data_IF_491102686602
#
_entry.id   IF_491102686602
#
_cell.length_a   1.000
_cell.length_b   1.000
_cell.length_c   1.000
_cell.angle_alpha   90.00
_cell.angle_beta   90.00
_cell.angle_gamma   90.00
#
_symmetry.space_group_name_H-M   'P 1'
#
loop_
_entity.id
_entity.type
_entity.pdbx_description
1 polymer ?
#
# COMPACT_ATOMS: atom_id res chain seq x y z
N UNK A 1 -8.94 15.38 3.63
CA UNK A 1 -7.81 15.52 4.47
C UNK A 1 -6.84 14.87 3.91
N UNK A 2 -5.80 15.57 2.86
CA UNK A 2 -4.44 15.51 2.77
C UNK A 2 -3.10 15.33 3.61
N UNK A 3 -2.72 14.02 4.17
CA UNK A 3 -1.84 14.10 5.72
C UNK A 3 -1.07 12.84 5.30
N UNK A 4 0.21 13.17 4.24
CA UNK A 4 1.07 13.13 4.82
C UNK A 4 2.31 13.90 4.33
N UNK A 5 2.40 14.86 5.07
CA UNK A 5 3.41 15.84 5.01
C UNK A 5 4.87 15.37 5.92
N UNK A 6 5.52 15.16 4.10
CA UNK A 6 7.33 15.07 4.71
C UNK A 6 7.58 16.20 5.47
N UNK A 7 7.95 16.01 6.57
CA UNK A 7 8.42 17.07 7.37
C UNK A 7 10.14 16.92 6.80
N UNK A 8 10.32 17.70 6.49
CA UNK A 8 11.81 18.17 5.96
C UNK A 8 12.21 18.18 7.09
N UNK A 9 13.55 17.47 6.85
CA UNK A 9 14.60 18.03 8.52
C UNK A 9 14.91 19.55 8.37
N UNK A 10 14.32 20.63 9.32
CA UNK A 10 14.34 21.55 9.71
C UNK A 10 15.51 21.98 9.64
N UNK A 11 16.71 21.57 10.60
CA UNK A 11 17.95 21.38 10.59
C UNK A 11 18.48 21.31 9.12
N UNK A 12 19.47 22.47 9.37
CA UNK A 12 20.88 22.27 8.77
C UNK A 12 21.65 21.36 8.83
N UNK A 13 22.66 21.14 7.82
CA UNK A 13 24.00 19.49 8.25
C UNK A 13 24.67 20.21 9.65
N UNK A 14 24.84 21.40 9.36
CA UNK A 14 25.80 22.28 10.73
C UNK A 14 24.77 21.92 12.28
N UNK A 15 24.00 22.25 11.93
CA UNK A 15 22.97 22.19 13.18
C UNK A 15 22.37 20.52 13.80
N UNK A 16 22.53 19.36 13.08
CA UNK A 16 22.39 18.24 12.86
C UNK A 16 23.96 17.83 13.48
N UNK A 17 25.02 18.27 12.81
CA UNK A 17 26.52 17.88 13.27
C UNK A 17 26.56 18.06 14.94
N UNK A 18 26.50 19.55 15.21
CA UNK A 18 26.27 19.96 16.70
C UNK A 18 25.55 18.92 17.58
N UNK A 19 24.39 18.33 17.28
CA UNK A 19 23.25 17.71 18.08
C UNK A 19 23.92 16.52 18.47
N UNK A 20 24.10 15.82 16.80
CA UNK A 20 24.71 14.55 16.91
C UNK A 20 26.08 14.41 18.33
N UNK A 21 27.25 15.52 18.16
CA UNK A 21 28.25 15.59 18.62
C UNK A 21 27.45 16.37 20.39
N UNK A 22 26.39 16.55 21.00
CA UNK A 22 26.03 16.27 21.99
C UNK A 22 25.22 15.73 22.33
N UNK A 23 24.80 14.20 21.21
CA UNK A 23 24.43 13.40 21.62
C UNK A 23 25.11 12.13 22.05
N UNK A 24 26.82 12.08 21.26
CA UNK A 24 28.06 11.35 22.18
C UNK A 24 28.41 11.78 23.68
N UNK A 25 28.60 13.04 23.82
CA UNK A 25 28.96 13.71 24.81
C UNK A 25 28.14 13.60 26.37
N UNK A 26 26.90 13.93 26.27
CA UNK A 26 25.90 13.90 27.42
C UNK A 26 24.53 13.53 26.48
N UNK A 27 24.34 12.28 26.27
CA UNK A 27 23.06 11.86 25.89
C UNK A 27 21.38 12.21 26.74
N UNK A 28 22.01 12.15 28.15
CA UNK A 28 20.64 12.74 29.08
C UNK A 28 20.49 14.31 28.90
N UNK A 29 21.17 14.62 28.81
CA UNK A 29 21.41 16.30 28.50
C UNK A 29 19.76 16.72 27.48
N UNK A 30 19.70 15.76 26.36
CA UNK A 30 19.03 15.87 25.22
C UNK A 30 17.63 15.98 25.59
N UNK A 31 16.65 16.87 25.18
CA UNK A 31 15.56 16.60 25.00
C UNK A 31 14.66 16.28 24.26
N UNK A 32 13.25 15.27 23.98
CA UNK A 32 12.86 14.84 23.25
C UNK A 32 12.35 15.21 22.03
N UNK A 33 12.48 16.66 21.94
CA UNK A 33 12.50 16.49 20.33
C UNK A 33 13.81 16.79 20.12
N UNK A 34 14.66 16.80 20.43
CA UNK A 34 16.20 16.78 19.89
C UNK A 34 16.64 15.22 19.48
N UNK A 35 15.95 14.49 20.42
CA UNK A 35 16.35 12.92 20.33
C UNK A 35 15.56 12.18 18.96
N UNK A 36 14.05 12.68 19.00
CA UNK A 36 13.36 12.75 17.50
C UNK A 36 14.38 13.11 16.36
N UNK A 37 14.86 14.47 16.53
CA UNK A 37 15.55 15.12 15.43
C UNK A 37 16.51 14.03 14.94
N UNK A 38 17.63 13.50 15.63
CA UNK A 38 18.72 12.52 15.42
C UNK A 38 17.65 11.12 15.45
N UNK A 39 16.76 10.93 15.54
CA UNK A 39 15.77 9.88 14.33
C UNK A 39 15.12 10.08 13.35
N UNK A 40 15.46 11.47 13.02
CA UNK A 40 14.85 11.83 11.46
C UNK A 40 13.18 11.79 12.26
N UNK A 41 12.48 11.34 12.93
CA UNK A 41 11.39 10.97 13.13
C UNK A 41 10.82 13.06 13.21
N UNK A 42 9.09 13.00 13.35
CA UNK A 42 8.38 14.04 13.80
C UNK A 42 8.46 14.45 14.89
N UNK A 43 8.31 16.05 15.39
CA UNK A 43 7.95 16.94 16.55
C UNK A 43 7.37 15.81 17.59
N UNK A 44 7.78 16.02 19.01
CA UNK A 44 7.05 15.08 19.27
C UNK A 44 5.42 15.25 20.02
N UNK A 45 4.73 16.46 19.98
CA UNK A 45 3.26 16.65 19.76
C UNK A 45 2.53 15.84 18.39
N UNK A 46 3.46 16.23 17.48
CA UNK A 46 2.89 15.74 15.87
C UNK A 46 3.06 13.81 15.80
N UNK A 47 4.43 12.78 16.83
CA UNK A 47 4.16 12.16 16.74
C UNK A 47 3.20 11.15 17.26
N UNK A 48 3.23 11.85 18.62
CA UNK A 48 1.57 11.55 19.80
C UNK A 48 0.75 11.66 18.86
N UNK A 49 0.52 12.89 18.46
CA UNK A 49 -1.10 12.75 17.59
C UNK A 49 -1.41 11.88 16.49
N UNK A 50 0.18 11.52 15.96
CA UNK A 50 0.00 10.04 14.61
C UNK A 50 -0.23 9.07 15.21
N UNK A 51 0.60 8.56 16.31
CA UNK A 51 0.43 7.50 17.33
C UNK A 51 -0.89 7.37 17.91
N UNK A 52 -1.84 8.36 18.53
CA UNK A 52 -3.18 8.32 18.82
C UNK A 52 -3.65 8.03 17.50
N UNK A 53 -3.77 8.73 16.57
CA UNK A 53 -4.36 8.52 15.30
C UNK A 53 -4.10 6.84 15.01
N UNK A 54 -3.51 6.32 14.74
CA UNK A 54 -3.10 5.14 14.44
C UNK A 54 -3.34 4.03 15.41
N UNK A 55 -3.28 3.90 16.70
CA UNK A 55 -3.23 2.87 17.57
C UNK A 55 -4.15 2.93 19.22
N UNK A 56 -4.57 4.71 18.97
CA UNK A 56 -5.06 5.38 20.14
C UNK A 56 -4.02 5.20 21.81
N UNK A 57 -2.93 5.03 21.07
CA UNK A 57 -2.00 5.48 22.30
C UNK A 57 -1.03 6.18 22.00
N UNK A 58 -0.02 6.94 22.97
CA UNK A 58 1.16 7.87 22.50
C UNK A 58 2.27 7.04 22.77
N UNK A 59 3.42 7.63 21.73
CA UNK A 59 4.92 7.09 21.92
C UNK A 59 5.02 6.68 23.08
N UNK A 60 5.36 7.48 24.19
CA UNK A 60 5.42 6.70 25.69
C UNK A 60 4.73 5.60 26.31
N UNK A 61 3.54 5.93 25.94
CA UNK A 61 2.53 4.68 26.54
C UNK A 61 2.67 3.58 25.93
N UNK A 62 2.71 3.60 24.35
CA UNK A 62 3.14 2.76 23.00
C UNK A 62 4.37 2.09 24.09
N UNK A 63 5.43 2.15 23.95
CA UNK A 63 6.91 1.86 24.25
C UNK A 63 6.75 0.94 25.98
N UNK A 64 6.08 2.09 26.79
CA UNK A 64 5.12 1.41 27.91
C UNK A 64 4.74 -0.06 28.44
N UNK A 65 3.68 0.14 27.07
CA UNK A 65 2.90 -1.67 26.47
C UNK A 65 4.29 -2.45 26.47
N UNK A 66 4.86 -2.12 25.41
CA UNK A 66 5.55 -2.87 24.90
C UNK A 66 6.60 -3.73 25.22
N UNK A 67 7.42 -2.93 26.47
CA UNK A 67 8.37 -3.12 27.71
C UNK A 67 7.45 -3.82 28.85
N UNK A 68 5.89 -4.06 29.32
CA UNK A 68 5.35 -4.61 29.88
C UNK A 68 5.06 -6.04 29.29
N UNK A 69 4.61 -6.09 28.38
CA UNK A 69 4.34 -7.33 27.54
C UNK A 69 4.47 -6.81 25.70
N UNK A 70 5.80 -7.45 25.28
CA UNK A 70 5.74 -7.78 23.85
C UNK A 70 4.74 -8.28 23.22
N UNK A 71 4.34 -9.22 23.65
CA UNK A 71 3.17 -10.01 23.16
C UNK A 71 2.00 -9.04 22.55
N UNK A 72 1.52 -8.58 24.10
CA UNK A 72 0.50 -7.52 23.71
C UNK A 72 0.24 -6.79 22.99
N UNK A 73 1.34 -6.10 22.26
CA UNK A 73 1.27 -5.55 21.17
C UNK A 73 0.38 -5.63 20.22
N UNK A 74 -0.08 -4.95 19.43
CA UNK A 74 -0.96 -5.20 18.05
C UNK A 74 0.01 -5.21 16.85
N UNK A 75 -0.25 -5.42 15.46
CA UNK A 75 0.58 -5.44 14.66
C UNK A 75 0.84 -4.12 14.06
N UNK A 76 -0.60 -3.05 13.96
CA UNK A 76 0.04 -1.73 13.86
C UNK A 76 0.62 -1.23 15.18
N UNK A 77 0.69 -1.41 16.10
CA UNK A 77 2.04 -0.86 17.51
C UNK A 77 2.90 -1.46 17.03
N UNK A 78 3.07 -2.58 16.89
CA UNK A 78 4.75 -3.36 16.52
C UNK A 78 5.05 -2.42 15.63
N UNK A 79 4.25 -2.06 14.32
CA UNK A 79 4.90 -1.26 13.14
C UNK A 79 5.48 0.34 13.48
N UNK A 80 4.66 0.62 14.43
CA UNK A 80 4.85 2.31 15.16
C UNK A 80 6.08 1.95 15.27
N UNK A 81 6.51 1.10 16.34
CA UNK A 81 7.71 1.19 17.74
C UNK A 81 8.54 0.71 16.46
N UNK A 82 9.06 -0.04 15.37
CA UNK A 82 9.76 -0.13 14.43
C UNK A 82 10.25 0.58 13.63
N UNK A 83 9.11 1.24 12.15
CA UNK A 83 9.63 2.07 11.66
C UNK A 83 9.24 3.49 11.77
N UNK A 84 8.34 3.95 13.37
CA UNK A 84 7.96 5.35 13.38
C UNK A 84 6.56 5.65 12.96
N UNK A 85 5.72 6.79 13.90
CA UNK A 85 3.99 6.93 13.26
C UNK A 85 4.11 7.48 12.21
N UNK A 86 5.21 8.26 11.63
CA UNK A 86 5.24 8.37 10.74
C UNK A 86 6.00 7.74 9.12
N UNK A 87 4.66 7.05 8.62
CA UNK A 87 4.53 5.72 7.96
C UNK A 87 5.76 6.28 6.34
N UNK A 88 6.55 6.43 5.84
CA UNK A 88 7.31 6.92 5.37
C UNK A 88 6.83 6.95 3.61
N UNK A 89 6.32 7.97 3.21
CA UNK A 89 6.05 7.38 1.55
C UNK A 89 7.15 6.85 0.99
N UNK A 90 7.24 6.46 -0.39
CA UNK A 90 8.32 6.03 -1.24
C UNK A 90 9.17 6.99 -1.53
N UNK A 91 8.81 8.58 -1.56
CA UNK A 91 9.53 9.60 -1.98
C UNK A 91 10.03 9.95 -0.82
N UNK A 92 9.62 9.91 0.13
CA UNK A 92 10.61 10.22 1.40
C UNK A 92 11.58 9.37 1.76
N UNK A 93 11.46 8.34 1.37
CA UNK A 93 12.69 7.06 1.66
C UNK A 93 13.28 7.38 0.33
N UNK A 94 13.55 8.24 -0.58
CA UNK A 94 14.02 8.04 -1.50
C UNK A 94 14.59 9.18 -1.13
N UNK A 95 14.25 10.18 -0.69
CA UNK A 95 14.59 11.52 -0.27
C UNK A 95 15.92 11.40 0.51
N UNK A 96 15.35 10.81 1.78
CA UNK A 96 16.34 10.62 3.15
C UNK A 96 17.67 9.93 2.18
N UNK A 97 17.42 8.65 1.34
CA UNK A 97 18.40 7.92 1.19
C UNK A 97 19.45 8.94 0.01
N UNK A 98 18.46 9.99 -0.49
CA UNK A 98 19.91 10.49 -1.22
C UNK A 98 20.39 11.74 -0.43
N UNK A 99 20.12 12.61 0.96
CA UNK A 99 20.20 13.65 1.50
C UNK A 99 21.46 12.31 2.29
N UNK A 100 21.42 11.63 2.38
CA UNK A 100 22.40 10.56 3.46
C UNK A 100 23.67 9.95 2.21
N UNK A 101 23.34 10.19 1.33
CA UNK A 101 24.20 9.28 0.38
C UNK A 101 24.99 10.80 -0.19
N UNK A 102 24.47 11.86 -0.07
CA UNK A 102 24.87 13.36 -0.67
C UNK A 102 26.41 13.89 0.62
N UNK A 103 25.74 13.30 1.90
CA UNK A 103 26.69 13.51 3.38
C UNK A 103 27.99 12.88 3.08
N UNK A 104 29.29 13.40 3.69
CA UNK A 104 30.34 12.45 3.74
C UNK A 104 30.24 11.39 4.97
N UNK A 105 31.11 10.16 4.60
CA UNK A 105 30.61 9.05 5.40
C UNK A 105 31.10 9.29 6.99
N UNK A 106 31.62 10.23 7.16
CA UNK A 106 32.20 10.32 8.84
C UNK A 106 30.92 10.89 9.16
N UNK A 107 29.81 12.06 8.61
CA UNK A 107 28.82 12.21 9.23
C UNK A 107 27.64 11.14 9.64
N UNK A 108 27.79 10.22 8.62
CA UNK A 108 26.97 9.47 8.44
C UNK A 108 27.78 8.00 10.24
N UNK A 109 28.84 8.14 10.24
CA UNK A 109 29.19 7.45 11.55
C UNK A 109 28.95 8.04 12.88
N UNK A 110 28.88 9.39 12.57
CA UNK A 110 28.63 10.36 13.87
C UNK A 110 27.53 10.22 13.84
N UNK A 111 26.60 9.97 13.02
CA UNK A 111 24.95 9.89 12.99
C UNK A 111 24.71 8.51 14.08
N UNK A 112 25.70 7.74 13.49
CA UNK A 112 25.64 6.50 13.87
C UNK A 112 25.78 5.83 15.56
N UNK A 113 27.01 6.77 16.24
CA UNK A 113 27.02 7.05 17.49
C UNK A 113 26.32 7.96 18.20
N UNK A 114 25.67 8.54 17.80
CA UNK A 114 24.68 9.89 18.15
C UNK A 114 23.46 8.55 18.41
N UNK A 115 23.19 7.95 17.66
CA UNK A 115 21.62 7.14 17.81
C UNK A 115 22.16 5.88 19.00
N UNK A 116 23.29 5.47 18.80
CA UNK A 116 23.72 4.56 19.86
C UNK A 116 23.44 5.30 21.22
N UNK A 117 24.04 6.50 21.41
CA UNK A 117 24.28 6.63 22.64
C UNK A 117 22.90 7.30 23.16
N UNK A 118 21.79 7.95 22.45
CA UNK A 118 20.15 8.17 22.87
C UNK A 118 19.73 6.68 22.88
N UNK A 119 19.94 5.73 22.39
CA UNK A 119 19.40 4.57 22.62
C UNK A 119 19.23 3.86 24.18
N UNK A 120 18.34 3.78 24.90
CA UNK A 120 18.44 2.67 25.95
C UNK A 120 18.03 1.13 25.75
N UNK A 121 18.81 0.78 27.03
CA UNK A 121 18.40 -0.67 26.70
C UNK A 121 17.12 -1.02 27.29
N UNK A 122 16.06 -0.60 27.46
CA UNK A 122 14.86 -0.69 27.30
C UNK A 122 13.77 -0.33 25.63
N UNK A 123 14.40 0.54 25.30
CA UNK A 123 14.03 0.57 23.90
C UNK A 123 14.61 -0.39 22.88
N UNK A 124 16.15 -0.86 23.03
CA UNK A 124 16.16 -1.80 22.47
C UNK A 124 15.35 -3.10 22.65
N UNK A 125 14.83 -3.33 24.25
CA UNK A 125 14.54 -4.42 24.41
C UNK A 125 12.79 -4.46 23.53
N UNK A 126 12.43 -3.53 23.73
CA UNK A 126 10.59 -3.15 23.17
C UNK A 126 11.28 -3.34 21.60
N UNK A 127 11.98 -2.68 21.25
CA UNK A 127 12.24 -3.12 20.03
C UNK A 127 12.17 -4.05 19.51
N UNK A 128 13.09 -5.00 19.59
CA UNK A 128 13.54 -6.33 19.32
C UNK A 128 12.21 -7.08 19.68
N UNK A 129 11.36 -6.94 20.56
CA UNK A 129 9.85 -8.03 21.01
C UNK A 129 8.78 -7.85 19.49
N UNK A 130 9.03 -5.77 19.50
CA UNK A 130 8.01 -5.81 18.34
C UNK A 130 8.47 -5.99 17.05
N UNK A 131 9.93 -6.21 16.68
CA UNK A 131 10.47 -6.41 15.74
C UNK A 131 10.48 -7.96 15.49
N UNK A 132 10.35 -8.90 16.08
CA UNK A 132 9.55 -9.77 16.22
C UNK A 132 8.07 -10.42 15.18
N UNK A 133 7.43 -9.51 16.55
CA UNK A 133 5.93 -9.93 15.74
C UNK A 133 5.71 -8.54 14.21
N UNK A 134 6.40 -8.07 14.32
CA UNK A 134 6.34 -7.35 12.93
C UNK A 134 7.22 -7.74 11.85
N UNK A 135 7.69 -8.80 12.16
CA UNK A 135 8.85 -9.53 11.28
C UNK A 135 8.13 -10.46 10.76
N UNK A 136 7.13 -11.46 11.78
CA UNK A 136 5.86 -12.58 11.40
C UNK A 136 4.94 -12.32 10.55
N UNK A 137 4.31 -10.83 11.16
CA UNK A 137 3.14 -10.38 10.22
C UNK A 137 3.99 -9.78 8.84
N UNK A 138 4.71 -9.31 8.89
CA UNK A 138 5.63 -9.03 7.51
C UNK A 138 5.41 -9.95 6.56
N UNK A 139 5.91 -11.13 7.23
CA UNK A 139 6.28 -12.60 6.68
C UNK A 139 4.77 -12.74 5.77
N UNK A 140 3.74 -13.27 6.95
CA UNK A 140 2.20 -13.04 6.39
C UNK A 140 1.41 -12.30 5.59
N UNK A 141 1.73 -11.15 5.83
CA UNK A 141 1.43 -10.28 4.97
C UNK A 141 2.04 -10.33 3.37
N UNK A 142 3.60 -10.67 3.40
CA UNK A 142 4.83 -10.81 2.52
C UNK A 142 4.03 -12.11 1.32
N UNK A 143 3.58 -12.80 2.55
CA UNK A 143 3.41 -14.57 2.23
C UNK A 143 2.45 -14.50 0.98
N UNK A 144 1.12 -13.78 1.14
CA UNK A 144 0.03 -13.39 0.99
C UNK A 144 0.36 -12.54 -0.39
N UNK A 145 0.65 -11.38 -0.46
CA UNK A 145 1.46 -10.89 -1.61
C UNK A 145 2.49 -11.77 -2.67
N UNK A 146 2.75 -12.36 -2.22
CA UNK A 146 3.83 -13.41 -3.06
C UNK A 146 2.80 -14.80 -3.37
N UNK A 147 1.60 -15.17 -3.08
CA UNK A 147 0.80 -16.03 -3.39
C UNK A 147 0.46 -15.77 -5.04
N UNK A 148 -0.16 -14.46 -5.14
CA UNK A 148 -1.27 -14.17 -6.48
C UNK A 148 -0.08 -13.71 -7.67
N UNK A 149 1.34 -13.69 -7.06
CA UNK A 149 2.36 -13.32 -7.88
C UNK A 149 3.00 -14.85 -8.26
N UNK A 150 3.11 -16.08 -7.71
CA UNK A 150 3.18 -17.73 -7.91
C UNK A 150 2.26 -17.78 -8.88
N UNK A 151 1.29 -17.35 -8.81
CA UNK A 151 0.13 -17.95 -10.23
C UNK A 151 0.10 -17.43 -10.97
N UNK A 152 0.30 -15.57 -11.30
CA UNK A 152 0.95 -14.98 -12.46
C UNK A 152 2.11 -16.01 -13.36
N UNK A 153 3.36 -15.64 -12.52
CA UNK A 153 4.22 -16.48 -12.88
C UNK A 153 4.24 -17.83 -13.29
N UNK A 154 2.89 -18.97 -12.60
CA UNK A 154 2.64 -19.77 -13.40
C UNK A 154 1.97 -20.01 -14.04
N UNK A 155 1.36 -18.90 -14.98
CA UNK A 155 0.24 -19.10 -15.96
C UNK A 155 1.06 -17.81 -17.33
N UNK A 156 2.31 -17.47 -16.96
CA UNK A 156 3.01 -17.08 -17.49
C UNK A 156 4.22 -18.05 -17.55
N UNK A 157 3.90 -19.12 -17.34
CA UNK A 157 5.19 -19.97 -17.61
C UNK A 157 4.41 -21.06 -18.53
N UNK A 158 3.15 -21.42 -18.28
CA UNK A 158 2.06 -22.46 -18.88
C UNK A 158 1.93 -21.80 -20.40
N UNK A 159 2.47 -20.31 -20.44
CA UNK A 159 1.77 -20.01 -21.64
C UNK A 159 0.12 -19.49 -21.83
N UNK A 160 -0.48 -19.59 -20.66
CA UNK A 160 -2.16 -19.54 -20.50
C UNK A 160 -2.02 -17.95 -19.98
N UNK A 161 -1.10 -17.14 -20.01
CA UNK A 161 -0.94 -15.47 -20.30
C UNK A 161 -0.06 -15.01 -20.50
N UNK A 162 -0.06 -14.05 -21.40
CA UNK A 162 1.19 -13.14 -21.82
C UNK A 162 1.02 -11.88 -21.31
N UNK A 163 -0.09 -11.60 -20.28
CA UNK A 163 0.00 -9.74 -19.51
C UNK A 163 -1.11 -10.21 -18.54
N UNK A 164 -0.76 -9.63 -17.66
CA UNK A 164 -2.53 -9.34 -16.46
C UNK A 164 -2.75 -7.91 -16.20
N UNK A 165 -3.97 -7.68 -15.38
CA UNK A 165 -4.26 -6.82 -15.22
C UNK A 165 -5.96 -6.71 -15.24
N UNK A 166 -6.53 -5.25 -16.22
CA UNK A 166 -7.92 -5.23 -16.28
C UNK A 166 -8.33 -4.56 -17.29
N UNK A 167 -9.96 -4.86 -17.79
CA UNK A 167 -10.36 -3.51 -18.24
C UNK A 167 -10.88 -2.70 -18.04
N UNK A 168 -10.50 -0.92 -18.62
CA UNK A 168 -11.08 -0.07 -17.91
C UNK A 168 -12.00 0.43 -19.13
N UNK A 169 -13.44 1.15 -18.55
CA UNK A 169 -13.73 1.95 -19.22
C UNK A 169 -13.81 2.83 -18.95
N UNK A 170 -13.72 4.04 -19.44
CA UNK A 170 -13.91 5.69 -19.55
C UNK A 170 -15.66 5.77 -19.90
N UNK A 171 -16.24 6.11 -18.75
CA UNK A 171 -17.28 6.79 -18.56
C UNK A 171 -17.54 7.96 -18.53
N UNK A 172 -16.71 8.94 -18.36
CA UNK A 172 -16.49 10.16 -17.65
C UNK A 172 -15.58 10.85 -19.06
N UNK A 173 -16.17 11.73 -19.92
CA UNK A 173 -15.74 12.68 -21.23
C UNK A 173 -15.02 13.93 -20.94
N UNK A 174 -15.60 14.62 -20.12
CA UNK A 174 -15.47 16.05 -19.97
C UNK A 174 -14.00 16.60 -19.86
N UNK A 175 -12.69 15.69 -18.86
CA UNK A 175 -11.46 15.83 -18.58
C UNK A 175 -10.62 15.25 -19.35
N UNK A 176 -9.87 15.67 -20.40
CA UNK A 176 -9.50 15.21 -21.87
C UNK A 176 -8.18 14.72 -20.41
N UNK A 177 -7.43 15.72 -20.00
CA UNK A 177 -6.33 15.72 -19.38
C UNK A 177 -6.02 14.64 -18.20
N UNK A 178 -7.20 15.41 -17.24
CA UNK A 178 -7.96 14.12 -16.08
C UNK A 178 -7.44 12.71 -16.15
N UNK A 179 -8.38 12.55 -17.67
CA UNK A 179 -8.16 11.19 -18.03
C UNK A 179 -6.50 10.60 -18.32
N UNK A 180 -5.72 11.07 -18.76
CA UNK A 180 -4.22 10.57 -18.97
C UNK A 180 -3.40 10.74 -17.69
N UNK A 181 -4.20 11.77 -16.59
CA UNK A 181 -3.18 11.66 -15.20
C UNK A 181 -4.03 10.24 -14.72
N UNK A 182 -5.18 9.81 -14.84
CA UNK A 182 -5.73 8.57 -14.44
C UNK A 182 -5.03 7.56 -14.75
N UNK A 183 -4.59 7.25 -15.94
CA UNK A 183 -3.55 6.34 -16.44
C UNK A 183 -2.21 6.47 -16.16
N UNK A 184 -1.63 7.21 -16.01
CA UNK A 184 -0.18 7.71 -15.44
C UNK A 184 -0.55 6.85 -13.87
N UNK A 185 -0.73 7.28 -12.81
CA UNK A 185 -1.37 7.46 -11.19
C UNK A 185 -1.65 5.80 -11.29
N UNK A 186 -2.58 4.64 -12.20
CA UNK A 186 -2.89 3.50 -12.36
C UNK A 186 -1.74 2.67 -12.45
N UNK A 187 -1.07 3.03 -13.42
CA UNK A 187 0.29 2.19 -13.79
C UNK A 187 1.57 2.54 -12.50
N UNK A 188 1.85 4.17 -11.71
CA UNK A 188 2.47 3.84 -11.11
C UNK A 188 2.04 3.69 -9.90
N UNK A 189 0.69 3.27 -9.15
CA UNK A 189 0.39 2.53 -8.28
C UNK A 189 0.94 1.31 -8.45
N UNK A 190 0.63 0.52 -9.51
CA UNK A 190 0.91 -0.30 -9.99
C UNK A 190 1.93 -1.16 -9.67
N UNK A 191 2.59 -0.45 -10.20
CA UNK A 191 4.25 -0.68 -10.76
C UNK A 191 4.86 -0.21 -9.23
N UNK A 192 4.35 0.23 -8.10
CA UNK A 192 4.79 1.23 -7.24
C UNK A 192 4.87 -0.30 -6.04
N UNK A 193 3.62 -1.02 -6.01
CA UNK A 193 3.32 -2.38 -5.75
C UNK A 193 4.02 -3.21 -5.52
N UNK A 194 4.35 -4.03 -7.16
CA UNK A 194 5.10 -4.81 -7.51
C UNK A 194 6.73 -4.49 -7.46
N UNK A 195 7.05 -3.34 -7.21
CA UNK A 195 8.46 -3.13 -6.86
C UNK A 195 8.36 -3.79 -5.53
N UNK A 196 7.59 -3.52 -4.47
CA UNK A 196 7.23 -3.63 -3.20
C UNK A 196 7.57 -5.28 -3.30
N UNK A 197 7.43 -5.88 -3.56
CA UNK A 197 7.47 -7.21 -3.56
C UNK A 197 8.51 -7.91 -4.42
N UNK A 198 9.28 -7.31 -4.91
CA UNK A 198 10.46 -7.77 -5.98
C UNK A 198 10.13 -8.51 -7.14
N UNK A 199 8.90 -8.44 -8.01
CA UNK A 199 8.40 -9.22 -8.71
C UNK A 199 8.95 -8.25 -10.40
N UNK A 200 10.15 -7.54 -10.45
CA UNK A 200 10.08 -7.06 -12.19
C UNK A 200 9.38 -7.57 -13.42
N UNK A 201 9.78 -8.52 -13.32
CA UNK A 201 9.14 -9.72 -14.34
C UNK A 201 7.52 -9.64 -14.99
N UNK A 202 6.84 -9.78 -13.56
CA UNK A 202 5.43 -9.25 -13.12
C UNK A 202 4.92 -7.82 -13.28
N UNK A 203 5.71 -6.93 -13.26
CA UNK A 203 5.82 -5.66 -13.21
C UNK A 203 5.32 -5.15 -14.99
N UNK A 204 6.40 -6.10 -15.56
CA UNK A 204 6.61 -5.79 -17.31
C UNK A 204 5.68 -6.18 -18.08
N UNK A 205 4.88 -7.03 -17.55
CA UNK A 205 4.06 -7.70 -18.05
C UNK A 205 2.36 -7.09 -17.31
N UNK A 206 2.35 -6.08 -16.87
CA UNK A 206 1.35 -5.49 -16.48
C UNK A 206 0.63 -4.59 -17.60
N UNK A 207 -1.08 -4.83 -17.58
CA UNK A 207 -1.33 -4.02 -18.72
C UNK A 207 -3.23 -3.70 -18.49
N UNK A 208 -3.00 -2.34 -18.90
CA UNK A 208 -5.15 -1.94 -18.62
C UNK A 208 -5.24 -2.26 -20.04
N UNK A 209 -6.40 -2.59 -20.41
CA UNK A 209 -7.34 -2.62 -21.76
C UNK A 209 -8.47 -1.66 -21.74
N UNK A 210 -7.82 -0.56 -22.07
CA UNK A 210 -8.43 0.71 -21.95
C UNK A 210 -9.94 1.17 -22.81
N UNK A 211 -11.07 0.96 -22.73
CA UNK A 211 -12.41 0.90 -23.94
C UNK A 211 -12.63 2.79 -23.05
N UNK A 212 -12.47 3.07 -24.55
CA UNK A 212 -12.65 4.55 -24.94
C UNK A 212 -13.81 4.42 -25.52
N UNK A 213 -15.06 4.65 -25.79
CA UNK A 213 -16.14 4.62 -26.63
C UNK A 213 -16.72 5.96 -26.03
N UNK A 214 -17.43 6.62 -26.97
CA UNK A 214 -18.35 7.91 -26.18
C UNK A 214 -19.55 7.68 -26.13
N UNK A 215 -20.16 6.34 -26.72
CA UNK A 215 -21.21 6.17 -26.22
C UNK A 215 -21.74 5.79 -25.30
N UNK A 216 -20.73 5.42 -24.57
CA UNK A 216 -20.77 4.77 -22.71
C UNK A 216 -20.55 5.72 -21.87
N UNK A 217 -20.63 7.08 -22.15
CA UNK A 217 -20.63 8.55 -21.27
C UNK A 217 -21.63 8.00 -20.44
N UNK A 218 -21.44 8.61 -19.10
CA UNK A 218 -22.85 8.29 -17.75
C UNK A 218 -23.17 6.47 -17.96
N UNK A 219 -22.71 5.55 -19.23
CA UNK A 219 -23.11 4.03 -19.16
C UNK A 219 -23.19 3.80 -17.87
N UNK A 220 -24.33 2.76 -17.62
CA UNK A 220 -24.85 2.38 -15.87
C UNK A 220 -24.29 0.96 -15.89
N UNK A 221 -23.98 0.39 -15.04
CA UNK A 221 -23.42 -1.03 -14.50
C UNK A 221 -23.79 -2.35 -15.54
N UNK A 222 -25.03 -1.97 -16.33
CA UNK A 222 -26.16 -3.25 -16.68
C UNK A 222 -25.13 -2.90 -18.63
N UNK A 223 -25.80 -1.33 -18.87
CA UNK A 223 -24.70 -1.61 -20.04
C UNK A 223 -23.28 -1.88 -20.47
N UNK A 224 -22.58 -1.30 -19.18
CA UNK A 224 -21.08 -1.90 -19.59
C UNK A 224 -21.13 -3.04 -19.12
N UNK A 225 -21.49 -4.06 -17.95
CA UNK A 225 -21.34 -5.44 -18.28
C UNK A 225 -22.15 -6.23 -19.55
N UNK A 226 -22.94 -5.94 -20.11
CA UNK A 226 -23.63 -6.10 -21.99
C UNK A 226 -22.03 -5.98 -22.58
N UNK A 227 -21.52 -4.69 -22.78
CA UNK A 227 -20.17 -3.91 -23.93
C UNK A 227 -19.16 -5.09 -23.22
N UNK A 228 -18.73 -5.11 -21.89
CA UNK A 228 -17.80 -6.29 -21.63
C UNK A 228 -17.78 -7.21 -21.99
N UNK A 229 -19.02 -8.16 -21.99
CA UNK A 229 -19.35 -9.75 -22.53
C UNK A 229 -18.87 -9.79 -23.87
N UNK A 230 -19.76 -8.65 -24.82
CA UNK A 230 -19.24 -8.56 -25.97
C UNK A 230 -17.72 -8.44 -26.64
N UNK A 231 -16.80 -8.22 -25.49
CA UNK A 231 -15.06 -7.55 -25.64
C UNK A 231 -14.28 -8.66 -25.09
N UNK A 232 -14.99 -9.71 -24.59
CA UNK A 232 -14.25 -10.50 -23.63
C UNK A 232 -13.18 -11.16 -24.81
N UNK A 233 -13.58 -11.48 -25.84
CA UNK A 233 -12.65 -12.21 -26.74
C UNK A 233 -11.99 -10.91 -27.24
N UNK A 234 -11.75 -9.89 -27.37
CA UNK A 234 -10.91 -9.28 -27.87
C UNK A 234 -9.77 -8.32 -27.07
N UNK A 235 -10.19 -9.04 -25.30
CA UNK A 235 -9.52 -8.79 -24.26
C UNK A 235 -8.31 -9.55 -24.41
N UNK A 236 -6.63 -8.95 -24.22
CA UNK A 236 -5.66 -9.86 -24.77
C UNK A 236 -5.61 -11.17 -23.54
N UNK A 237 -4.65 -11.96 -23.58
CA UNK A 237 -4.55 -13.07 -23.15
C UNK A 237 -4.34 -12.95 -21.80
N UNK A 238 -4.81 -13.01 -20.44
CA UNK A 238 -3.81 -12.84 -18.98
C UNK A 238 -5.04 -11.91 -18.77
N UNK A 239 -5.61 -10.95 -19.11
CA UNK A 239 -6.28 -9.79 -18.76
C UNK A 239 -7.69 -10.11 -18.05
N UNK A 240 -7.85 -9.86 -16.75
CA UNK A 240 -9.16 -10.04 -16.13
C UNK A 240 -10.53 -10.19 -17.46
N UNK A 241 -11.49 -11.49 -17.44
CA UNK A 241 -12.44 -11.35 -18.01
C UNK A 241 -13.62 -11.41 -17.17
N UNK A 242 -13.61 -11.72 -15.78
CA UNK A 242 -14.54 -11.89 -14.95
C UNK A 242 -14.92 -10.49 -14.09
N UNK A 243 -14.21 -9.62 -14.22
CA UNK A 243 -14.10 -8.08 -13.66
C UNK A 243 -13.55 -7.13 -14.33
N UNK A 244 -14.11 -6.05 -14.17
CA UNK A 244 -13.72 -4.94 -15.08
C UNK A 244 -13.78 -3.90 -14.17
N UNK A 245 -13.17 -2.84 -14.95
CA UNK A 245 -13.04 -1.22 -14.07
C UNK A 245 -14.03 -0.48 -15.13
N UNK A 246 -14.52 0.73 -13.74
CA UNK A 246 -14.70 1.99 -15.18
C UNK A 246 -14.01 3.10 -14.26
N UNK A 247 -14.37 4.12 -14.98
CA UNK A 247 -14.44 5.46 -14.48
C UNK A 247 -14.98 6.79 -15.31
N UNK A 248 -16.17 7.26 -14.43
CA UNK A 248 -16.39 8.61 -14.57
C UNK A 248 -15.50 9.94 -14.68
N UNK A 249 -16.55 10.69 -14.67
CA UNK A 249 -16.18 11.98 -14.35
C UNK A 249 -15.63 12.21 -13.03
N UNK A 250 -16.18 11.94 -12.21
CA UNK A 250 -15.64 11.99 -10.38
C UNK A 250 -14.41 11.24 -9.84
N UNK A 251 -14.35 9.70 -10.42
CA UNK A 251 -12.92 9.59 -10.33
C UNK A 251 -11.75 9.77 -11.37
N UNK A 252 -11.98 10.71 -12.30
CA UNK A 252 -10.96 11.37 -13.39
C UNK A 252 -10.42 12.24 -12.50
N UNK A 253 -11.70 13.35 -12.50
CA UNK A 253 -11.07 14.70 -11.29
C UNK A 253 -10.44 14.11 -9.65
N UNK A 254 -10.39 13.18 -9.10
CA UNK A 254 -9.73 12.63 -8.22
C UNK A 254 -8.24 12.04 -8.41
N UNK A 255 -7.99 11.74 -9.67
CA UNK A 255 -6.49 11.44 -10.67
C UNK A 255 -5.73 12.85 -9.97
N UNK A 256 -6.11 14.01 -9.77
CA UNK A 256 -5.16 15.10 -10.18
C UNK A 256 -5.07 15.16 -8.37
N UNK A 257 -5.25 14.75 -7.54
CA UNK A 257 -5.50 14.70 -5.88
C UNK A 257 -4.80 13.36 -5.51
N UNK A 258 -4.19 12.52 -6.54
CA UNK A 258 -3.15 11.59 -6.23
C UNK A 258 -3.86 10.41 -5.56
N UNK A 259 -5.21 10.11 -5.79
CA UNK A 259 -5.93 9.04 -4.71
C UNK A 259 -7.08 8.76 -5.24
N UNK A 260 -7.21 8.25 -7.09
CA UNK A 260 -8.18 8.19 -7.63
C UNK A 260 -8.65 6.77 -7.39
N UNK A 261 -10.32 6.87 -6.36
CA UNK A 261 -10.91 5.30 -6.42
C UNK A 261 -11.64 5.05 -7.74
N UNK A 262 -10.83 3.89 -7.84
CA UNK A 262 -12.54 3.20 -9.58
C UNK A 262 -13.62 2.60 -8.80
N UNK A 263 -14.06 2.42 -9.73
CA UNK A 263 -15.39 1.55 -9.80
C UNK A 263 -15.38 -0.28 -10.58
N UNK A 264 -15.31 -1.27 -9.69
CA UNK A 264 -14.78 -2.04 -9.73
C UNK A 264 -16.43 -2.67 -9.67
N UNK A 265 -16.82 -3.62 -10.61
CA UNK A 265 -17.42 -4.28 -11.58
C UNK A 265 -17.44 -5.77 -11.58
N UNK A 266 -18.73 -6.86 -11.07
CA UNK A 266 -18.62 -7.99 -11.64
C UNK A 266 -19.17 -8.01 -12.82
N UNK A 267 -18.54 -8.92 -14.04
CA UNK A 267 -18.89 -9.23 -15.35
C UNK A 267 -20.15 -10.29 -15.60
N UNK A 268 -20.60 -11.11 -14.75
CA UNK A 268 -21.40 -12.05 -14.32
C UNK A 268 -22.27 -11.65 -13.55
N UNK A 269 -22.29 -10.83 -12.45
CA UNK A 269 -23.85 -10.38 -12.11
C UNK A 269 -25.31 -10.21 -12.86
N UNK A 270 -26.03 -11.13 -11.92
CA UNK A 270 -27.29 -10.69 -12.44
C UNK A 270 -28.09 -10.54 -11.07
N UNK A 271 -28.48 -9.35 -11.63
CA UNK A 271 -29.28 -8.89 -10.85
C UNK A 271 -30.73 -10.03 -10.67
N UNK A 272 -30.56 -10.85 -9.53
CA UNK A 272 -31.87 -12.09 -9.15
C UNK A 272 -32.64 -11.30 -8.55
N UNK A 273 -32.74 -10.27 -8.61
CA UNK A 273 -33.92 -9.11 -7.67
C UNK A 273 -35.14 -8.49 -8.48
N UNK A 274 -36.26 -9.45 -8.66
CA UNK A 274 -37.67 -8.75 -9.20
C UNK A 274 -37.94 -7.29 -8.69
N UNK A 275 -38.78 -6.86 -9.60
CA UNK A 275 -39.02 -5.18 -9.48
C UNK A 275 -39.24 -4.91 -8.04
N UNK A 276 -39.23 -5.33 -6.30
CA UNK A 276 -39.51 -4.59 -5.39
C UNK A 276 -38.40 -4.07 -4.45
N UNK A 277 -36.96 -4.59 -4.89
CA UNK A 277 -36.03 -4.11 -4.73
C UNK A 277 -35.77 -2.62 -4.94
N UNK A 278 -36.65 -1.78 -4.45
CA UNK A 278 -36.11 -0.41 -4.60
C UNK A 278 -35.48 0.62 -3.73
N UNK A 279 -33.89 0.23 -4.24
CA UNK A 279 -33.25 1.46 -3.43
C UNK A 279 -31.91 0.17 -4.01
N UNK A 280 -31.57 -0.05 -5.26
CA UNK A 280 -30.27 0.57 -5.78
C UNK A 280 -28.55 -0.14 -5.45
N UNK A 281 -28.68 -1.17 -5.18
CA UNK A 281 -27.61 -1.94 -5.26
C UNK A 281 -27.03 -2.44 -6.16
N UNK A 282 -26.62 -1.34 -7.17
CA UNK A 282 -25.90 -2.15 -8.32
C UNK A 282 -24.75 -2.44 -7.31
N UNK A 283 -23.96 -3.94 -7.60
CA UNK A 283 -23.09 -4.05 -6.84
C UNK A 283 -21.90 -3.86 -7.58
N UNK A 284 -21.51 -2.81 -7.18
CA UNK A 284 -20.78 -1.54 -7.68
C UNK A 284 -19.59 -1.39 -6.56
N UNK A 285 -18.73 -1.95 -6.11
CA UNK A 285 -17.54 -1.18 -5.36
C UNK A 285 -16.30 -0.45 -5.55
N UNK A 286 -16.48 0.94 -4.94
CA UNK A 286 -15.03 2.03 -5.12
C UNK A 286 -14.00 0.96 -4.20
N UNK A 287 -12.82 1.14 -5.36
CA UNK A 287 -11.76 0.43 -4.86
C UNK A 287 -10.71 1.33 -4.95
N UNK A 288 -10.04 1.67 -3.92
CA UNK A 288 -8.32 1.70 -4.50
C UNK A 288 -7.72 0.75 -5.23
N UNK A 289 -6.72 1.78 -6.33
CA UNK A 289 -6.21 0.67 -7.11
C UNK A 289 -5.46 -0.09 -6.09
N UNK A 290 -4.39 0.44 -5.34
CA UNK A 290 -3.59 -1.09 -3.89
C UNK A 290 -4.50 -1.85 -4.08
N UNK A 291 -5.88 -2.01 -3.66
CA UNK A 291 -6.93 -3.00 -2.88
C UNK A 291 -7.25 -4.08 -4.07
N UNK A 292 -7.27 -3.14 -5.72
CA UNK A 292 -7.51 -4.31 -6.60
C UNK A 292 -6.52 -5.08 -7.11
N UNK A 293 -5.34 -4.29 -6.53
CA UNK A 293 -3.94 -5.35 -7.24
C UNK A 293 -3.50 -6.30 -5.92
N UNK A 294 -3.41 -5.76 -4.75
CA UNK A 294 -2.65 -7.00 -3.73
C UNK A 294 -3.62 -8.11 -3.20
N UNK A 295 -4.71 -7.73 -2.88
CA UNK A 295 -5.85 -8.62 -2.13
C UNK A 295 -6.95 -9.45 -3.03
N UNK A 296 -7.25 -8.56 -4.09
CA UNK A 296 -8.46 -9.11 -4.82
C UNK A 296 -8.26 -10.17 -5.92
N UNK A 297 -6.97 -10.18 -6.05
CA UNK A 297 -6.41 -11.31 -7.16
C UNK A 297 -6.30 -12.61 -5.82
N UNK A 298 -5.67 -12.92 -4.48
CA UNK A 298 -5.91 -14.13 -3.98
C UNK A 298 -7.18 -14.36 -3.89
N UNK A 299 -8.52 -13.58 -2.88
CA UNK A 299 -9.33 -13.67 -2.80
C UNK A 299 -10.27 -14.24 -3.90
N UNK A 300 -9.58 -13.95 -5.00
CA UNK A 300 -11.05 -14.23 -6.09
C UNK A 300 -10.46 -15.56 -6.58
N UNK A 301 -9.45 -15.95 -6.63
CA UNK A 301 -8.53 -17.15 -7.02
C UNK A 301 -8.90 -17.95 -6.03
N UNK A 302 -8.93 -17.95 -4.64
CA UNK A 302 -9.11 -18.98 -3.61
C UNK A 302 -10.94 -19.04 -3.45
N UNK A 303 -12.14 -18.14 -4.47
CA UNK A 303 -13.44 -18.37 -4.55
C UNK A 303 -13.37 -19.58 -5.47
N UNK A 304 -12.11 -19.28 -6.79
CA UNK A 304 -12.54 -20.46 -8.04
C UNK A 304 -11.70 -21.55 -7.87
N UNK A 305 -11.11 -22.15 -6.83
CA UNK A 305 -10.21 -23.45 -6.55
C UNK A 305 -11.66 -24.12 -6.35
N UNK A 306 -11.70 -25.19 -6.79
CA UNK A 306 -12.78 -26.25 -6.49
C UNK A 306 -12.07 -26.85 -5.19
N UNK A 307 -12.87 -26.65 -3.80
CA UNK A 307 -12.46 -27.38 -3.10
C UNK A 307 -12.09 -28.65 -3.04
N UNK A 308 -10.85 -29.09 -2.99
CA UNK A 308 -10.40 -30.55 -3.07
C UNK A 308 -10.61 -30.77 -1.56
N UNK A 309 -11.68 -31.41 -1.74
CA UNK A 309 -12.22 -32.07 -0.56
C UNK A 309 -10.58 -33.34 -0.64
N UNK A 310 -10.10 -33.20 0.24
CA UNK A 310 -9.05 -34.28 1.22
C UNK A 310 -10.05 -35.29 1.44
N UNK A 311 -10.37 -36.25 0.92
CA UNK A 311 -11.28 -37.42 1.55
C UNK A 311 -10.15 -37.87 2.12
N UNK A 312 -9.85 -37.76 3.97
CA UNK A 312 -9.10 -38.70 4.20
C UNK A 312 -9.70 -40.21 4.74
N UNK A 313 -9.68 -41.24 3.53
CA UNK A 313 -10.17 -42.17 3.95
C UNK A 313 -9.17 -43.19 5.09
N UNK A 314 -9.82 -42.59 6.07
CA UNK A 314 -9.76 -43.39 7.06
C UNK A 314 -10.06 -44.94 6.43
N UNK A 315 -9.29 -46.46 6.33
CA UNK A 315 -9.16 -47.33 5.64
C UNK A 315 -9.07 -47.94 7.04
N UNK A 316 -10.22 -48.75 6.82
CA UNK A 316 -10.75 -49.95 8.16
C UNK A 316 -9.63 -50.76 8.40
#
# INVERSE_FOLDING_TARGET
>A
MSFLQTYPQTLSDAELENLYHKAVKDPASLSRSEKNAIKSAPPPDVEDALCVQHCGLTMEALFAKGLADPMSLTEAEASIICVGANLPTSEAIKLKRQERDRRPSWFNDLMWEALQAITTPESMQVRKGAYEKYRVWRRRHMAGKRLWIRMLEQQFNTGEADKWGFALFRTGFEERDGWKTLRKVIHERAMSMIRTVGAQDIADRFAIHYVENDNLSGAGGKELRQHFTTLRDKIPKGIRTDLFLSADNAVIAQAERGQPCVLLWDADFHDEGGEASREGHDEQSTSSIERLISPMYAEIMERRSPRVSYNQGIGS
#
